data_IF_349108277050
#
_entry.id   IF_349108277050
#
_cell.length_a   1.000
_cell.length_b   1.000
_cell.length_c   1.000
_cell.angle_alpha   90.00
_cell.angle_beta   90.00
_cell.angle_gamma   90.00
#
_symmetry.space_group_name_H-M   'P 1'
#
loop_
_entity.id
_entity.type
_entity.pdbx_description
1 polymer ?
#
# COMPACT_ATOMS: atom_id res chain seq x y z
N UNK A 1 -30.50 -38.71 27.94
CA UNK A 1 -30.87 -38.21 29.33
C UNK A 1 -31.18 -36.27 29.01
N UNK A 2 -31.63 -35.56 28.67
CA UNK A 2 -32.45 -34.62 29.98
C UNK A 2 -31.15 -34.07 30.79
N UNK A 3 -31.64 -32.27 30.31
CA UNK A 3 -32.55 -31.52 30.74
C UNK A 3 -32.72 -30.63 29.94
N UNK A 4 -33.31 -29.36 29.16
CA UNK A 4 -33.78 -28.05 29.09
C UNK A 4 -33.46 -27.13 30.48
N UNK A 5 -32.87 -26.26 30.33
CA UNK A 5 -33.57 -24.96 30.88
C UNK A 5 -33.43 -23.51 30.28
N UNK A 6 -35.00 -23.02 30.14
CA UNK A 6 -35.29 -22.06 29.87
C UNK A 6 -35.34 -21.10 30.85
N UNK A 7 -34.64 -19.34 31.26
CA UNK A 7 -35.60 -18.39 31.41
C UNK A 7 -35.55 -17.31 30.59
N UNK A 8 -36.56 -16.73 30.13
CA UNK A 8 -37.14 -15.50 29.79
C UNK A 8 -37.58 -14.70 31.10
N UNK A 9 -36.91 -13.55 31.20
CA UNK A 9 -37.92 -12.56 31.96
C UNK A 9 -38.17 -11.26 31.25
N UNK A 10 -39.14 -10.75 31.28
CA UNK A 10 -40.15 -9.51 30.81
C UNK A 10 -39.36 -8.14 31.26
N UNK A 11 -40.45 -6.96 30.87
CA UNK A 11 -40.52 -5.93 30.94
C UNK A 11 -40.12 -4.89 31.90
N UNK A 12 -40.13 -3.12 31.37
CA UNK A 12 -41.05 -2.60 31.79
C UNK A 12 -40.66 -1.66 31.24
N UNK A 13 -42.06 -1.38 30.59
CA UNK A 13 -42.45 0.02 29.93
C UNK A 13 -42.42 1.38 30.32
N UNK A 14 -42.22 2.10 30.59
CA UNK A 14 -42.64 3.42 31.43
C UNK A 14 -43.15 4.87 30.00
N UNK A 15 -44.60 4.58 30.02
CA UNK A 15 -44.99 5.92 29.22
C UNK A 15 -45.55 7.22 30.39
N UNK A 16 -44.64 8.52 29.83
CA UNK A 16 -44.74 9.79 30.37
C UNK A 16 -45.45 10.60 29.24
N UNK A 17 -47.19 10.79 29.35
CA UNK A 17 -47.51 11.53 28.48
C UNK A 17 -47.48 12.91 29.43
N UNK A 18 -47.14 14.05 28.33
CA UNK A 18 -47.60 15.14 28.98
C UNK A 18 -47.99 15.79 27.46
N UNK A 19 -49.26 16.23 27.72
CA UNK A 19 -49.70 17.05 26.70
C UNK A 19 -49.72 18.72 26.78
N UNK A 20 -48.82 19.69 26.36
CA UNK A 20 -48.85 20.91 26.28
C UNK A 20 -49.49 21.41 24.48
N UNK A 21 -50.38 22.14 24.42
CA UNK A 21 -50.56 22.76 23.24
C UNK A 21 -49.60 23.92 22.78
N UNK A 22 -49.09 24.39 21.52
CA UNK A 22 -49.45 25.15 21.09
C UNK A 22 -48.44 25.55 19.82
N UNK A 23 -49.10 25.27 18.86
CA UNK A 23 -49.03 26.12 17.42
C UNK A 23 -47.48 26.12 16.57
N UNK A 24 -47.43 25.70 15.55
CA UNK A 24 -46.74 26.06 14.18
C UNK A 24 -45.39 26.16 14.34
N UNK A 25 -44.96 25.01 14.17
CA UNK A 25 -43.53 24.54 13.50
C UNK A 25 -43.34 23.41 12.50
N UNK A 26 -43.24 23.65 11.41
CA UNK A 26 -42.78 23.06 9.94
C UNK A 26 -42.41 22.00 10.89
N UNK A 27 -42.44 19.98 10.20
CA UNK A 27 -41.51 19.47 10.65
C UNK A 27 -40.20 19.57 10.32
N UNK A 28 -39.40 20.12 11.01
CA UNK A 28 -37.75 20.10 11.28
C UNK A 28 -37.14 18.92 10.96
N UNK A 29 -37.16 17.81 9.52
CA UNK A 29 -36.31 16.74 8.82
C UNK A 29 -35.37 16.84 9.64
N UNK A 30 -35.12 15.93 11.07
CA UNK A 30 -33.59 15.71 11.37
C UNK A 30 -32.96 15.03 10.24
N UNK A 31 -31.78 15.99 10.16
CA UNK A 31 -30.86 15.20 8.94
C UNK A 31 -30.57 13.67 9.21
N UNK A 32 -31.11 12.86 8.68
CA UNK A 32 -30.47 11.16 9.20
C UNK A 32 -28.81 11.52 8.92
N UNK A 33 -27.89 10.80 9.85
CA UNK A 33 -26.72 10.77 10.09
C UNK A 33 -26.02 10.10 8.66
N UNK A 34 -25.39 11.40 8.27
CA UNK A 34 -25.06 10.50 6.78
C UNK A 34 -23.82 10.54 7.14
N UNK A 35 -23.80 9.28 6.60
CA UNK A 35 -22.43 8.21 6.55
C UNK A 35 -20.76 9.10 6.00
N UNK A 36 -20.57 10.11 6.88
CA UNK A 36 -19.32 10.97 6.95
C UNK A 36 -18.18 10.47 6.42
N UNK A 37 -17.88 10.99 5.08
CA UNK A 37 -16.70 10.08 4.16
C UNK A 37 -15.53 10.10 4.83
N UNK A 38 -15.01 8.64 5.02
CA UNK A 38 -13.40 8.78 5.60
C UNK A 38 -12.57 9.93 5.23
N UNK A 39 -11.92 10.78 6.30
CA UNK A 39 -10.79 12.09 5.73
C UNK A 39 -9.51 11.23 6.46
N UNK A 40 -8.23 12.05 5.99
CA UNK A 40 -7.20 11.72 6.83
C UNK A 40 -7.13 12.11 7.88
N UNK A 41 -8.30 12.99 9.08
CA UNK A 41 -8.18 13.17 9.92
C UNK A 41 -9.19 12.27 10.58
N UNK A 42 -9.87 11.64 10.38
CA UNK A 42 -10.48 10.37 11.11
C UNK A 42 -10.19 8.91 10.55
N UNK A 43 -9.47 8.77 9.69
CA UNK A 43 -8.79 7.65 9.05
C UNK A 43 -7.79 6.98 10.41
N UNK A 44 -7.88 5.70 10.78
CA UNK A 44 -7.23 4.78 11.79
C UNK A 44 -6.13 5.17 11.24
N UNK A 45 -4.67 5.14 12.19
CA UNK A 45 -3.59 4.47 12.18
C UNK A 45 -3.52 2.72 11.76
N UNK A 46 -3.21 2.30 10.76
CA UNK A 46 -2.79 1.12 10.47
C UNK A 46 -1.22 0.55 10.57
N UNK A 47 -0.47 -0.91 11.02
CA UNK A 47 0.51 -0.84 10.61
C UNK A 47 0.98 -2.09 9.40
N UNK A 48 1.70 -1.89 8.64
CA UNK A 48 1.78 -3.16 7.85
C UNK A 48 3.22 -3.47 7.64
N UNK A 49 3.74 -4.86 7.76
CA UNK A 49 4.91 -5.58 8.07
C UNK A 49 4.95 -6.96 7.19
N UNK A 50 5.91 -6.81 6.47
CA UNK A 50 5.81 -7.97 5.96
C UNK A 50 7.61 -8.61 5.41
N UNK A 51 7.93 -10.31 5.66
CA UNK A 51 9.24 -10.20 4.54
C UNK A 51 8.94 -9.69 3.44
N UNK A 52 10.19 -9.79 2.37
CA UNK A 52 10.60 -9.37 1.17
C UNK A 52 10.81 -10.91 0.78
N UNK A 53 9.73 -11.13 -0.70
CA UNK A 53 10.52 -12.62 -1.17
C UNK A 53 11.98 -12.25 -1.79
N UNK A 54 12.45 -13.33 -2.37
CA UNK A 54 13.21 -13.13 -3.88
C UNK A 54 13.29 -12.10 -4.27
N UNK A 55 14.07 -11.58 -5.26
CA UNK A 55 14.27 -10.50 -6.42
C UNK A 55 13.27 -10.61 -8.16
N UNK A 56 12.53 -12.28 -7.86
CA UNK A 56 11.85 -12.82 -8.62
C UNK A 56 10.51 -12.53 -8.63
N UNK A 57 10.00 -11.93 -7.48
CA UNK A 57 8.99 -11.45 -6.68
C UNK A 57 8.20 -10.49 -6.12
N UNK A 58 7.03 -10.01 -6.03
CA UNK A 58 6.59 -8.91 -5.76
C UNK A 58 5.36 -9.08 -4.78
N UNK A 59 5.31 -8.17 -3.46
CA UNK A 59 4.25 -8.52 -2.29
C UNK A 59 3.23 -7.37 -2.65
N UNK A 60 2.14 -7.79 -3.34
CA UNK A 60 0.79 -6.90 -3.50
C UNK A 60 0.16 -6.78 -2.20
N UNK A 61 0.13 -5.29 -1.84
CA UNK A 61 -0.76 -5.19 -0.58
C UNK A 61 -2.20 -4.42 -0.90
N UNK A 62 -3.54 -4.81 -0.15
CA UNK A 62 -4.71 -4.49 0.18
C UNK A 62 -4.74 -3.87 1.04
N UNK A 63 -4.62 -2.48 1.19
CA UNK A 63 -4.78 -1.31 2.24
C UNK A 63 -6.08 -1.44 2.89
N UNK A 64 -7.02 -1.59 2.57
CA UNK A 64 -8.27 -1.33 2.93
C UNK A 64 -7.98 -2.22 4.02
N UNK A 65 -7.64 -4.22 4.08
CA UNK A 65 -7.37 -4.53 4.75
C UNK A 65 -6.42 -5.18 5.05
N UNK A 66 -5.42 -4.81 5.07
CA UNK A 66 -4.02 -5.21 5.25
C UNK A 66 -3.34 -6.53 4.70
N UNK A 67 -4.32 -7.20 3.58
CA UNK A 67 -3.71 -8.53 3.72
C UNK A 67 -2.77 -8.20 2.63
N UNK A 68 -2.30 -9.09 2.18
CA UNK A 68 -0.94 -9.55 0.85
C UNK A 68 -1.12 -10.43 0.39
N UNK A 69 -0.92 -10.39 -1.28
CA UNK A 69 -0.42 -11.62 -1.70
C UNK A 69 0.90 -11.86 -2.71
N UNK A 70 1.88 -12.21 -2.22
CA UNK A 70 3.43 -12.86 -3.07
C UNK A 70 2.40 -13.28 -4.48
N UNK A 71 3.65 -12.86 -5.21
CA UNK A 71 3.18 -13.49 -6.78
C UNK A 71 4.55 -13.16 -7.39
N UNK A 72 5.33 -14.40 -8.24
CA UNK A 72 6.30 -13.68 -9.30
C UNK A 72 6.16 -12.79 -10.20
N UNK A 73 7.28 -11.98 -10.49
CA UNK A 73 7.24 -11.01 -11.61
C UNK A 73 6.77 -12.12 -12.99
N UNK A 74 5.76 -11.58 -13.62
CA UNK A 74 5.29 -11.85 -14.80
C UNK A 74 6.41 -11.82 -15.84
N UNK A 75 6.61 -10.29 -15.60
CA UNK A 75 7.36 -9.92 -17.63
C UNK A 75 8.56 -10.71 -17.82
N UNK A 76 8.55 -10.13 -18.96
CA UNK A 76 9.74 -11.16 -19.90
C UNK A 76 10.80 -10.45 -18.77
N UNK A 77 11.31 -11.46 -19.15
CA UNK A 77 12.96 -11.74 -18.87
C UNK A 77 14.07 -11.18 -19.69
N UNK A 78 15.19 -10.33 -19.68
CA UNK A 78 16.03 -9.88 -19.97
C UNK A 78 17.18 -10.58 -19.46
N UNK A 79 18.28 -11.43 -19.86
CA UNK A 79 19.65 -11.71 -19.02
C UNK A 79 20.31 -10.83 -20.01
N UNK A 80 21.39 -10.22 -19.62
CA UNK A 80 22.36 -8.99 -19.52
C UNK A 80 23.56 -8.97 -19.09
N UNK A 81 24.94 -8.95 -20.26
CA UNK A 81 26.18 -8.86 -20.29
C UNK A 81 26.41 -7.50 -20.00
N UNK A 82 27.01 -7.00 -19.45
CA UNK A 82 27.14 -5.80 -19.22
C UNK A 82 28.56 -5.36 -19.18
N UNK A 83 29.39 -4.52 -20.37
CA UNK A 83 30.09 -4.13 -21.09
C UNK A 83 31.01 -2.65 -19.89
N UNK A 84 29.89 -1.98 -19.58
CA UNK A 84 30.19 -0.68 -18.95
C UNK A 84 28.64 -0.54 -17.94
N UNK A 85 28.12 0.08 -17.33
CA UNK A 85 27.39 0.58 -16.66
C UNK A 85 26.10 1.04 -17.89
N UNK A 86 26.42 1.62 -18.55
CA UNK A 86 25.28 1.81 -19.71
C UNK A 86 25.45 0.73 -21.05
N UNK A 87 26.04 -0.06 -20.97
CA UNK A 87 26.35 -0.43 -22.65
C UNK A 87 26.55 -2.01 -22.25
N UNK A 88 25.45 -2.56 -22.81
CA UNK A 88 25.01 -4.26 -22.35
C UNK A 88 25.03 -4.62 -23.63
N UNK A 89 25.08 -6.32 -23.96
CA UNK A 89 24.45 -7.36 -24.42
C UNK A 89 23.30 -8.15 -24.28
N UNK A 90 22.08 -8.35 -24.66
CA UNK A 90 21.59 -9.05 -24.55
C UNK A 90 21.29 -10.99 -25.11
N UNK A 91 21.59 -11.24 -24.12
CA UNK A 91 22.36 -12.90 -24.50
C UNK A 91 21.37 -14.23 -24.37
N UNK A 92 20.31 -13.30 -23.65
CA UNK A 92 19.34 -14.32 -23.49
C UNK A 92 17.69 -13.75 -23.09
N UNK A 93 15.97 -13.97 -24.07
CA UNK A 93 15.46 -13.49 -22.76
C UNK A 93 14.86 -14.79 -23.06
N UNK A 94 13.48 -14.61 -22.09
CA UNK A 94 12.56 -15.36 -21.55
C UNK A 94 11.04 -14.21 -21.58
N UNK A 95 10.22 -15.42 -22.48
CA UNK A 95 9.01 -14.70 -22.47
C UNK A 95 8.07 -14.40 -21.15
N UNK A 96 7.27 -13.43 -21.49
CA UNK A 96 6.73 -13.05 -20.20
C UNK A 96 5.15 -14.29 -19.88
N UNK A 97 5.57 -14.45 -18.21
CA UNK A 97 4.81 -15.46 -17.98
C UNK A 97 3.28 -15.35 -17.85
N UNK A 98 3.13 -14.12 -18.08
CA UNK A 98 1.79 -13.53 -17.46
C UNK A 98 1.74 -12.27 -17.88
N UNK A 99 0.78 -11.28 -17.67
CA UNK A 99 0.44 -9.51 -17.85
C UNK A 99 -0.15 -9.40 -16.76
N UNK A 100 -0.66 -8.10 -16.74
CA UNK A 100 -1.31 -7.37 -16.14
C UNK A 100 -2.55 -7.65 -14.99
N UNK A 101 -3.12 -8.50 -16.46
CA UNK A 101 -5.00 -9.47 -15.98
C UNK A 101 -4.73 -10.57 -14.91
N UNK A 102 -3.27 -11.01 -15.32
CA UNK A 102 -2.88 -12.25 -14.23
C UNK A 102 -2.44 -11.67 -12.43
N UNK A 103 -2.00 -10.55 -12.33
CA UNK A 103 -1.98 -9.78 -11.24
C UNK A 103 -3.24 -10.14 -9.91
N UNK A 104 -2.99 -9.77 -8.62
CA UNK A 104 -4.03 -9.87 -7.91
C UNK A 104 -5.20 -8.98 -8.24
N UNK A 105 -6.40 -10.03 -7.52
CA UNK A 105 -7.57 -8.57 -8.19
C UNK A 105 -7.79 -7.75 -7.68
N UNK A 106 -6.93 -7.30 -6.48
CA UNK A 106 -7.05 -6.33 -5.50
C UNK A 106 -6.31 -6.20 -4.56
N UNK A 107 -5.42 -5.08 -4.61
CA UNK A 107 -3.91 -4.47 -4.29
C UNK A 107 -4.15 -3.03 -4.73
N UNK A 108 -3.42 -2.22 -3.96
CA UNK A 108 -3.31 -0.90 -3.81
C UNK A 108 -1.61 -0.63 -4.17
N UNK A 109 -1.08 -1.58 -3.28
CA UNK A 109 0.81 -1.26 -3.92
C UNK A 109 1.41 -2.20 -3.86
N UNK A 110 2.38 -2.65 -4.50
CA UNK A 110 3.41 -3.81 -4.41
C UNK A 110 4.31 -3.29 -4.14
N UNK A 111 5.55 -3.70 -3.68
CA UNK A 111 6.54 -3.89 -3.43
C UNK A 111 7.70 -4.99 -3.82
N UNK A 112 8.98 -5.21 -4.02
CA UNK A 112 10.17 -5.09 -4.74
C UNK A 112 11.32 -4.83 -4.18
N UNK A 113 11.41 -5.48 -3.08
CA UNK A 113 12.86 -5.07 -2.55
C UNK A 113 12.29 -3.61 -2.14
N UNK A 114 13.13 -2.35 -2.64
CA UNK A 114 12.70 -1.20 -2.48
C UNK A 114 11.77 -0.83 -3.39
N UNK A 115 12.11 -1.13 -4.49
CA UNK A 115 10.65 -0.46 -5.31
C UNK A 115 9.60 -1.07 -5.48
N UNK A 116 8.10 0.21 -5.61
CA UNK A 116 7.42 0.52 -5.42
C UNK A 116 6.92 1.00 -6.51
N UNK A 117 5.10 0.32 -6.49
CA UNK A 117 4.29 0.73 -7.82
C UNK A 117 3.05 0.46 -7.07
N UNK A 118 2.05 1.47 -7.70
CA UNK A 118 0.67 1.80 -7.59
C UNK A 118 0.06 1.12 -8.53
N UNK A 119 -1.21 0.85 -7.87
CA UNK A 119 -2.71 0.42 -9.24
C UNK A 119 -2.66 1.36 -9.91
N UNK A 120 -1.73 1.94 -10.73
CA UNK A 120 -2.32 3.67 -11.50
C UNK A 120 -2.47 4.28 -10.60
N UNK A 121 -1.95 4.82 -9.12
CA UNK A 121 -2.16 5.87 -8.70
C UNK A 121 -0.80 6.80 -9.01
N UNK A 122 -0.71 7.58 -7.87
CA UNK A 122 0.53 8.88 -7.90
C UNK A 122 0.47 9.16 -6.70
N UNK A 123 1.68 9.45 -6.46
CA UNK A 123 2.30 9.85 -5.22
C UNK A 123 3.03 10.97 -5.13
N UNK A 124 2.62 11.86 -3.64
CA UNK A 124 3.75 12.67 -3.74
C UNK A 124 4.70 12.72 -1.99
N UNK A 125 5.72 12.65 -2.14
CA UNK A 125 6.54 12.66 -0.94
C UNK A 125 6.16 14.07 -0.64
N UNK A 126 5.88 14.40 1.22
CA UNK A 126 4.98 15.62 1.71
C UNK A 126 6.66 15.83 2.47
N UNK A 127 6.60 17.43 3.07
CA UNK A 127 7.68 17.21 3.76
C UNK A 127 7.01 16.75 5.85
N UNK A 128 5.74 16.67 5.64
CA UNK A 128 5.55 15.92 7.32
C UNK A 128 6.17 14.81 7.42
N UNK A 129 6.47 14.77 8.78
CA UNK A 129 7.24 13.54 9.46
C UNK A 129 6.35 12.85 10.64
N UNK A 130 5.26 13.45 10.32
CA UNK A 130 4.29 12.88 11.19
C UNK A 130 2.50 12.00 10.47
N UNK A 131 2.14 11.01 10.12
CA UNK A 131 1.62 10.49 9.63
C UNK A 131 -0.19 11.35 10.30
N UNK A 132 0.01 11.32 11.80
CA UNK A 132 -1.14 11.74 12.62
C UNK A 132 -1.60 13.73 12.40
N UNK A 133 -0.21 14.36 11.91
CA UNK A 133 -0.57 15.63 11.64
C UNK A 133 -1.10 16.05 11.03
N UNK A 134 -1.44 14.88 9.49
CA UNK A 134 -1.91 15.30 8.30
C UNK A 134 -3.48 15.21 8.30
N UNK A 135 -4.42 16.09 8.10
CA UNK A 135 -5.95 16.31 8.01
C UNK A 135 -6.78 16.08 7.10
N UNK A 136 -5.94 16.58 5.82
CA UNK A 136 -6.40 16.59 4.58
C UNK A 136 -5.31 16.12 3.97
N UNK A 137 -5.41 15.20 2.70
CA UNK A 137 -4.42 15.35 1.82
C UNK A 137 -4.21 16.56 1.32
N UNK A 138 -2.70 16.10 1.16
CA UNK A 138 -1.96 17.43 1.08
C UNK A 138 -1.82 18.04 -0.73
N UNK A 139 -2.31 18.78 -1.29
CA UNK A 139 -1.87 19.46 -2.48
C UNK A 139 -0.33 19.03 -2.88
N UNK A 140 -0.19 19.20 -4.48
CA UNK A 140 1.45 19.18 -4.89
C UNK A 140 1.13 18.45 -6.08
N UNK A 141 2.36 18.32 -6.94
CA UNK A 141 2.57 17.25 -7.99
C UNK A 141 2.90 16.00 -7.50
N UNK A 142 1.69 15.33 -7.52
CA UNK A 142 1.32 13.65 -7.48
C UNK A 142 2.13 13.21 -8.91
N UNK A 143 3.19 11.90 -8.70
CA UNK A 143 3.54 11.37 -9.31
C UNK A 143 3.21 10.12 -10.08
N UNK A 144 2.66 9.99 -10.79
CA UNK A 144 2.51 8.65 -11.06
C UNK A 144 3.65 7.73 -11.75
N UNK A 145 3.05 6.28 -11.42
CA UNK A 145 4.02 5.29 -12.09
C UNK A 145 4.84 5.38 -13.52
N UNK A 146 5.79 5.39 -13.83
CA UNK A 146 6.50 5.16 -15.06
C UNK A 146 7.19 3.67 -15.87
N UNK A 147 6.82 3.67 -16.96
CA UNK A 147 7.78 2.48 -17.47
C UNK A 147 9.32 2.58 -16.55
N UNK A 148 9.58 1.06 -16.40
CA UNK A 148 11.13 1.10 -15.78
C UNK A 148 11.61 -0.24 -15.87
N UNK A 149 12.50 -0.96 -15.09
CA UNK A 149 13.09 -2.12 -15.10
C UNK A 149 13.50 -2.35 -13.78
N UNK A 150 13.13 -3.46 -13.56
CA UNK A 150 13.66 -4.42 -12.23
C UNK A 150 14.58 -5.07 -11.91
N UNK A 151 15.45 -5.75 -11.01
CA UNK A 151 16.30 -6.70 -11.00
C UNK A 151 15.46 -8.17 -10.28
N UNK A 152 15.08 -9.01 -11.17
CA UNK A 152 14.60 -10.21 -11.11
C UNK A 152 15.31 -11.63 -10.72
N UNK A 153 16.41 -11.42 -11.51
CA UNK A 153 17.50 -12.92 -10.00
C UNK A 153 18.99 -12.51 -10.11
N UNK A 154 19.54 -12.70 -8.78
CA UNK A 154 21.09 -12.58 -8.27
C UNK A 154 21.86 -13.60 -8.63
N UNK A 155 20.85 -14.70 -8.82
CA UNK A 155 21.74 -16.06 -8.80
C UNK A 155 22.83 -16.21 -10.29
N UNK A 156 22.22 -15.71 -11.51
CA UNK A 156 22.64 -15.36 -12.78
C UNK A 156 24.16 -14.35 -12.56
N UNK A 157 23.97 -13.13 -11.81
CA UNK A 157 24.70 -12.15 -11.40
C UNK A 157 26.13 -13.29 -10.76
N UNK A 158 26.14 -13.88 -9.93
CA UNK A 158 26.93 -14.92 -9.31
C UNK A 158 27.55 -15.80 -9.70
N UNK A 159 26.76 -16.64 -11.10
CA UNK A 159 26.84 -17.62 -11.36
C UNK A 159 27.90 -17.46 -13.35
N UNK A 160 27.69 -16.14 -13.41
CA UNK A 160 28.17 -15.88 -15.05
C UNK A 160 28.36 -14.17 -15.13
N UNK A 161 27.98 -13.41 -14.10
CA UNK A 161 28.67 -11.97 -14.71
C UNK A 161 26.77 -11.46 -15.20
N UNK A 162 26.13 -12.44 -15.37
CA UNK A 162 24.64 -11.52 -16.20
C UNK A 162 24.05 -10.58 -14.98
N UNK A 163 22.88 -9.83 -15.60
CA UNK A 163 21.66 -9.33 -14.97
C UNK A 163 20.80 -9.52 -15.70
N UNK A 164 19.33 -9.96 -14.75
CA UNK A 164 18.46 -10.52 -15.39
C UNK A 164 17.57 -9.38 -15.00
N UNK A 165 16.37 -8.81 -15.84
CA UNK A 165 16.17 -7.59 -15.36
C UNK A 165 14.63 -7.96 -16.34
N UNK A 166 13.59 -6.70 -15.80
CA UNK A 166 12.15 -6.83 -16.02
C UNK A 166 11.64 -5.80 -16.53
N UNK A 167 11.29 -5.25 -17.25
CA UNK A 167 10.38 -4.19 -17.46
C UNK A 167 9.22 -4.52 -16.81
N UNK A 168 8.98 -3.14 -16.39
CA UNK A 168 7.45 -3.05 -15.01
C UNK A 168 6.95 -1.77 -15.13
N UNK A 169 6.17 -1.18 -14.48
CA UNK A 169 5.34 0.38 -14.16
C UNK A 169 6.32 0.26 -12.56
N UNK A 170 6.94 1.21 -12.20
CA UNK A 170 7.56 1.88 -11.28
C UNK A 170 6.86 3.51 -10.32
N UNK A 171 7.07 3.53 -9.03
CA UNK A 171 6.99 4.91 -8.75
C UNK A 171 7.94 5.35 -8.20
N UNK A 172 8.67 6.57 -8.88
CA UNK A 172 9.90 7.16 -8.67
C UNK A 172 9.81 7.82 -7.61
N UNK A 173 8.74 8.26 -7.18
CA UNK A 173 8.81 9.36 -6.15
C UNK A 173 8.61 8.51 -4.76
N UNK A 174 7.59 7.42 -4.83
CA UNK A 174 7.73 6.39 -3.55
C UNK A 174 8.83 5.27 -3.59
N UNK A 175 9.58 5.25 -4.01
CA UNK A 175 11.08 4.83 -4.34
C UNK A 175 12.10 5.34 -3.69
N UNK A 176 11.63 6.96 -3.04
CA UNK A 176 12.68 7.54 -2.35
C UNK A 176 12.51 7.16 -0.96
N UNK A 177 11.50 6.32 -0.47
CA UNK A 177 11.79 5.72 0.87
C UNK A 177 12.66 5.04 1.37
N UNK A 178 13.51 4.23 0.66
CA UNK A 178 14.62 3.52 1.08
C UNK A 178 15.90 3.73 0.52
N UNK A 179 16.41 5.23 0.48
CA UNK A 179 18.07 5.45 -0.13
C UNK A 179 19.24 4.68 0.23
N UNK A 180 19.94 3.71 -0.61
CA UNK A 180 20.39 3.58 -0.84
C UNK A 180 22.29 4.01 -0.54
N UNK A 181 23.06 3.63 0.44
CA UNK A 181 24.46 4.25 0.87
C UNK A 181 25.42 3.98 -0.30
N UNK A 182 25.16 2.66 -0.33
CA UNK A 182 26.47 1.75 -1.51
C UNK A 182 26.30 0.30 -1.00
N UNK A 183 26.81 -0.44 -1.66
CA UNK A 183 26.73 -1.74 -2.10
C UNK A 183 26.90 -2.50 -0.79
N UNK A 184 25.96 -3.06 -0.14
CA UNK A 184 26.05 -4.00 1.44
C UNK A 184 26.36 -3.06 2.86
N UNK A 185 25.98 -1.64 2.58
CA UNK A 185 25.48 -0.87 3.32
C UNK A 185 24.02 -0.71 3.39
N UNK A 186 23.92 -0.33 5.24
CA UNK A 186 22.41 -0.20 5.54
C UNK A 186 21.92 0.76 4.58
N UNK A 187 20.78 0.94 4.49
CA UNK A 187 19.79 2.27 3.58
C UNK A 187 19.42 3.54 4.57
N UNK A 188 19.13 4.22 4.35
CA UNK A 188 18.60 5.53 5.12
C UNK A 188 16.72 5.22 5.05
N UNK A 189 15.91 5.01 5.74
CA UNK A 189 14.75 4.74 5.52
C UNK A 189 13.78 6.95 5.46
N UNK A 190 13.41 7.46 4.47
CA UNK A 190 12.68 8.58 5.05
C UNK A 190 11.79 8.38 5.97
N UNK A 191 11.98 9.87 6.86
CA UNK A 191 11.44 9.73 8.11
C UNK A 191 10.12 11.27 7.30
N UNK A 192 9.62 10.72 5.65
CA UNK A 192 8.42 11.27 5.04
C UNK A 192 7.41 10.70 5.19
N UNK A 193 6.45 11.21 5.20
CA UNK A 193 4.66 11.23 4.60
C UNK A 193 4.41 11.31 3.31
N UNK A 194 4.45 9.91 2.90
CA UNK A 194 3.64 9.74 1.25
C UNK A 194 2.50 9.71 1.03
N UNK A 195 2.03 10.75 0.60
CA UNK A 195 0.50 10.85 0.16
C UNK A 195 0.05 10.21 -1.15
N UNK A 196 -1.22 9.66 -1.22
CA UNK A 196 -1.03 8.43 -2.39
C UNK A 196 -2.57 8.88 -2.59
N UNK A 197 -3.00 9.10 -4.21
CA UNK A 197 -4.40 8.98 -4.61
C UNK A 197 -4.42 7.48 -5.91
N UNK A 198 -5.05 6.85 -5.25
CA UNK A 198 -5.30 5.67 -6.26
C UNK A 198 -6.12 5.80 -7.61
N UNK A 199 -6.31 5.04 -8.54
CA UNK A 199 -6.79 5.14 -9.85
C UNK A 199 -8.55 5.12 -9.57
N UNK A 200 -8.59 4.56 -8.34
CA UNK A 200 -10.06 4.37 -7.70
C UNK A 200 -10.89 5.43 -7.11
N UNK A 201 -10.00 6.57 -6.32
CA UNK A 201 -10.29 7.38 -6.29
C UNK A 201 -10.61 7.52 -4.38
N UNK A 202 -9.53 6.34 -3.84
CA UNK A 202 -8.97 6.13 -2.66
C UNK A 202 -7.97 6.72 -2.43
N UNK A 203 -7.49 7.38 -1.21
CA UNK A 203 -6.32 8.14 -0.51
C UNK A 203 -5.67 6.83 0.49
N UNK A 204 -4.38 7.38 0.64
CA UNK A 204 -3.18 6.69 1.68
C UNK A 204 -2.47 7.87 1.98
N UNK A 205 -2.41 8.12 3.06
CA UNK A 205 -0.84 8.47 3.95
C UNK A 205 -0.19 7.25 4.20
N UNK A 206 1.33 7.48 3.87
CA UNK A 206 2.55 6.15 4.38
C UNK A 206 3.53 7.07 4.51
N UNK A 207 4.26 6.39 6.03
CA UNK A 207 5.02 6.51 6.87
C UNK A 207 5.68 5.28 7.16
N UNK A 208 7.01 5.38 5.80
CA UNK A 208 8.20 3.88 6.42
C UNK A 208 8.75 4.09 7.64
N UNK A 209 8.94 2.59 7.99
CA UNK A 209 10.00 2.24 9.26
C UNK A 209 10.83 1.96 9.01
N UNK A 210 10.76 1.00 8.06
CA UNK A 210 11.95 -0.34 8.02
C UNK A 210 12.50 -0.96 6.93
N UNK A 211 13.76 -1.57 6.16
CA UNK A 211 13.87 -2.23 4.94
C UNK A 211 13.75 -3.41 5.56
N UNK A 212 14.24 -3.77 6.93
CA UNK A 212 14.71 -4.89 7.61
C UNK A 212 13.63 -5.52 8.49
N UNK A 213 13.63 -6.48 8.96
CA UNK A 213 12.85 -7.34 9.84
C UNK A 213 13.30 -6.45 11.45
N UNK A 214 12.28 -7.11 12.33
CA UNK A 214 12.25 -6.74 14.00
C UNK A 214 14.09 -7.15 13.91
N UNK A 215 14.54 -8.26 13.75
CA UNK A 215 15.79 -8.82 13.86
C UNK A 215 16.98 -8.21 13.10
N UNK A 216 17.11 -7.24 12.15
CA UNK A 216 17.57 -6.44 11.25
C UNK A 216 18.39 -7.28 10.66
N UNK A 217 18.05 -8.11 10.09
CA UNK A 217 18.75 -9.42 9.66
C UNK A 217 18.06 -9.91 8.15
N UNK A 218 16.95 -9.70 7.95
CA UNK A 218 16.36 -10.08 6.84
C UNK A 218 15.22 -8.72 6.12
N UNK A 219 15.45 -8.70 4.77
CA UNK A 219 14.61 -7.65 3.97
C UNK A 219 13.22 -7.83 4.07
N UNK A 220 12.91 -7.03 4.82
CA UNK A 220 11.21 -6.40 5.17
C UNK A 220 10.93 -4.94 4.19
N UNK A 221 9.45 -4.92 4.57
CA UNK A 221 8.57 -3.79 4.27
C UNK A 221 7.96 -3.73 5.48
N UNK A 222 8.29 -2.82 6.32
CA UNK A 222 7.06 -1.76 7.16
C UNK A 222 7.25 -0.79 7.48
N UNK A 223 5.63 0.00 7.28
CA UNK A 223 4.91 1.53 7.54
C UNK A 223 3.91 1.35 8.42
N UNK A 224 3.71 2.62 8.43
CA UNK A 224 2.25 2.87 9.37
C UNK A 224 1.73 3.67 8.17
N UNK A 225 0.33 3.44 8.39
CA UNK A 225 -0.40 4.36 7.22
C UNK A 225 -1.94 4.76 7.43
N UNK A 226 -2.50 5.76 6.76
CA UNK A 226 -4.09 5.72 6.96
C UNK A 226 -4.76 5.21 5.37
N UNK A 227 -5.77 5.00 5.20
CA UNK A 227 -6.27 4.54 4.28
C UNK A 227 -7.48 5.20 4.25
N UNK A 228 -8.12 6.16 3.34
CA UNK A 228 -8.99 6.89 3.13
C UNK A 228 -10.10 6.15 1.89
N UNK A 229 -10.92 5.45 2.23
CA UNK A 229 -11.86 5.13 1.05
C UNK A 229 -13.16 5.88 0.51
N UNK A 230 -13.10 6.54 -0.50
CA UNK A 230 -13.76 7.24 -1.10
C UNK A 230 -15.34 6.40 -1.39
N UNK A 231 -16.14 6.77 -1.49
CA UNK A 231 -17.32 7.07 -1.74
C UNK A 231 -17.87 6.49 -3.37
#
# INVERSE_FOLDING_TARGET
MKTKFFAALCFAAALFTSCSKDNNDEPKVKPTPGTEQPTPETAQIKHFETLMPGYDSWIYVDLETGKYEQQEELGAREYRKYNTMTDYEVVKTEPAKGSEKDLPKKWDLAFHITDVRTNGGAVLMTDQTNISSIKTLPQGDYVADVPSEIFVELGAMKAGGLMVVSKTMLNKEMAKWAKSTGMGKPKIISDKVFAVKFKNGNEALILFKDYLDATGKKKAVSFDYKFIKKA
#
